data_IF_647071010848
#
_entry.id   IF_647071010848
#
_cell.length_a   1.000
_cell.length_b   1.000
_cell.length_c   1.000
_cell.angle_alpha   90.00
_cell.angle_beta   90.00
_cell.angle_gamma   90.00
#
_symmetry.space_group_name_H-M   'P 1'
#
loop_
_entity.id
_entity.type
_entity.pdbx_description
1 polymer ?
#
# COMPACT_ATOMS: atom_id res chain seq x y z
N UNK A 1 13.39 16.96 -19.56
CA UNK A 1 13.50 18.32 -18.48
C UNK A 1 14.90 18.00 -18.18
N UNK A 2 16.19 18.81 -17.41
CA UNK A 2 16.69 18.70 -17.00
C UNK A 2 17.11 18.41 -15.47
N UNK A 3 17.33 17.52 -15.07
CA UNK A 3 17.12 17.05 -13.90
C UNK A 3 16.79 18.35 -12.29
N UNK A 4 16.18 18.18 -11.89
CA UNK A 4 16.13 19.42 -10.51
C UNK A 4 16.97 18.78 -9.33
N UNK A 5 18.34 19.54 -9.24
CA UNK A 5 19.59 18.82 -8.56
C UNK A 5 18.71 18.88 -6.85
N UNK A 6 18.29 17.40 -6.84
CA UNK A 6 17.45 17.86 -5.15
C UNK A 6 18.34 17.14 -4.55
N UNK A 7 19.34 18.05 -3.44
CA UNK A 7 20.41 17.38 -2.77
C UNK A 7 20.19 15.88 -2.21
N UNK A 8 21.45 14.70 -2.56
CA UNK A 8 21.43 13.55 -2.60
C UNK A 8 20.48 12.73 -1.27
N UNK A 9 20.97 13.70 -0.16
CA UNK A 9 20.35 13.40 1.24
C UNK A 9 19.06 13.48 1.48
N UNK A 10 18.57 14.55 0.36
CA UNK A 10 16.73 14.72 0.33
C UNK A 10 16.53 13.96 -0.63
N UNK A 11 17.11 13.37 -1.53
CA UNK A 11 16.31 12.44 -2.43
C UNK A 11 16.11 10.99 -2.17
N UNK A 12 17.40 10.70 -1.19
CA UNK A 12 17.71 9.36 -0.40
C UNK A 12 16.06 9.54 0.51
N UNK A 13 16.08 10.73 1.73
CA UNK A 13 14.86 10.27 2.61
C UNK A 13 13.81 10.37 2.18
N UNK A 14 13.17 11.22 0.91
CA UNK A 14 12.18 11.15 0.14
C UNK A 14 11.64 9.39 -0.07
N UNK A 15 13.38 8.80 -0.90
CA UNK A 15 12.98 7.07 -1.61
C UNK A 15 12.51 6.84 -0.13
N UNK A 16 13.17 6.72 0.54
CA UNK A 16 13.34 5.75 1.98
C UNK A 16 11.70 5.90 2.40
N UNK A 17 11.38 7.06 2.26
CA UNK A 17 9.49 7.33 2.73
C UNK A 17 8.88 6.55 1.71
N UNK A 18 8.93 6.66 0.35
CA UNK A 18 8.50 5.93 -0.33
C UNK A 18 8.22 4.55 -0.58
N UNK A 19 9.48 3.72 0.13
CA UNK A 19 9.61 2.52 0.20
C UNK A 19 9.07 2.00 1.52
N UNK A 20 8.88 2.57 2.47
CA UNK A 20 8.00 2.43 3.70
C UNK A 20 6.78 2.64 3.70
N UNK A 21 6.29 3.49 2.85
CA UNK A 21 4.88 3.40 2.26
C UNK A 21 4.54 2.05 1.82
N UNK A 22 5.27 2.23 0.39
CA UNK A 22 4.68 0.71 -0.22
C UNK A 22 4.54 -0.94 1.00
N UNK A 23 6.18 -0.65 1.75
CA UNK A 23 6.07 -1.80 2.61
C UNK A 23 4.74 -1.44 3.78
N UNK A 24 4.37 -0.79 4.03
CA UNK A 24 3.31 -0.45 4.97
C UNK A 24 1.65 -0.59 4.03
N UNK A 25 1.84 -0.41 3.01
CA UNK A 25 0.77 -1.26 2.11
C UNK A 25 0.78 -2.36 1.82
N UNK A 26 2.08 -2.90 1.49
CA UNK A 26 1.78 -4.18 1.31
C UNK A 26 1.36 -4.85 2.87
N UNK A 27 2.13 -5.23 3.73
CA UNK A 27 1.79 -4.96 5.66
C UNK A 27 0.64 -5.17 5.06
N UNK A 28 -0.49 -4.33 5.18
CA UNK A 28 -2.35 -3.74 5.41
C UNK A 28 -2.68 -4.93 4.41
N UNK A 29 -2.00 -5.11 2.87
CA UNK A 29 -2.71 -6.07 1.97
C UNK A 29 -2.83 -7.20 2.90
N UNK A 30 -1.70 -7.73 3.09
CA UNK A 30 -1.50 -8.91 3.98
C UNK A 30 -2.40 -9.46 4.98
N UNK A 31 -2.29 -8.54 5.76
CA UNK A 31 -2.58 -8.65 7.49
C UNK A 31 -4.11 -8.78 6.95
N UNK A 32 -4.88 -8.07 6.44
CA UNK A 32 -6.63 -8.52 5.14
C UNK A 32 -6.47 -9.41 5.22
N UNK A 33 -5.70 -10.14 4.57
CA UNK A 33 -5.75 -11.54 3.49
C UNK A 33 -5.76 -12.22 5.20
N UNK A 34 -5.15 -12.16 5.97
CA UNK A 34 -5.17 -13.38 6.83
C UNK A 34 -5.81 -13.14 7.85
N UNK A 35 -6.74 -12.15 8.26
CA UNK A 35 -7.79 -11.85 9.43
C UNK A 35 -9.43 -12.66 8.57
N UNK A 36 -9.37 -12.99 7.20
CA UNK A 36 -10.54 -12.91 6.14
C UNK A 36 -11.19 -13.96 7.27
N UNK A 37 -10.87 -14.66 7.65
CA UNK A 37 -11.70 -16.23 7.88
C UNK A 37 -12.25 -15.40 9.84
N UNK A 38 -11.93 -14.70 10.64
CA UNK A 38 -12.63 -14.08 11.29
C UNK A 38 -13.27 -13.05 11.07
N UNK A 39 -13.00 -11.98 10.09
CA UNK A 39 -14.29 -11.67 9.61
C UNK A 39 -15.67 -12.11 8.78
N UNK A 40 -15.41 -13.46 8.47
CA UNK A 40 -16.15 -14.40 8.24
C UNK A 40 -17.43 -14.45 9.22
N UNK A 41 -16.48 -15.12 9.85
CA UNK A 41 -17.80 -15.36 11.28
C UNK A 41 -18.48 -13.86 11.65
N UNK A 42 -17.62 -12.77 11.94
CA UNK A 42 -18.49 -11.25 12.67
C UNK A 42 -19.58 -10.87 11.56
N UNK A 43 -19.17 -11.05 10.06
CA UNK A 43 -19.85 -10.66 8.93
C UNK A 43 -21.08 -11.58 8.81
N UNK A 44 -21.12 -12.73 9.06
CA UNK A 44 -22.16 -13.82 8.92
C UNK A 44 -21.87 -13.87 7.06
N UNK A 45 -20.48 -13.94 6.30
CA UNK A 45 -20.38 -14.21 4.85
C UNK A 45 -19.46 -14.76 4.65
N UNK A 46 -19.90 -16.06 4.20
CA UNK A 46 -18.98 -17.42 4.10
C UNK A 46 -18.12 -17.21 2.76
N UNK A 47 -18.28 -16.44 1.83
CA UNK A 47 -17.98 -16.08 0.62
C UNK A 47 -16.24 -15.29 0.43
N UNK A 48 -16.01 -14.70 1.77
CA UNK A 48 -15.42 -13.59 1.98
C UNK A 48 -13.47 -13.59 1.40
N UNK A 49 -13.03 -15.04 1.58
CA UNK A 49 -11.84 -15.10 1.37
C UNK A 49 -11.35 -14.50 0.11
N UNK A 50 -11.81 -14.47 -1.63
CA UNK A 50 -11.66 -14.58 -2.58
C UNK A 50 -11.91 -12.85 -2.38
N UNK A 51 -12.83 -12.33 -2.25
CA UNK A 51 -13.99 -10.82 -2.18
C UNK A 51 -13.00 -10.11 -1.50
N UNK A 52 -12.09 -9.75 -0.66
CA UNK A 52 -11.29 -9.19 -0.08
C UNK A 52 -10.09 -8.59 -1.07
N UNK A 53 -9.42 -10.20 -1.47
CA UNK A 53 -8.51 -9.86 -2.41
C UNK A 53 -8.78 -9.54 -3.72
N UNK A 54 -10.08 -10.09 -4.29
CA UNK A 54 -10.59 -9.64 -5.43
C UNK A 54 -10.90 -8.11 -5.58
N UNK A 55 -11.10 -7.14 -4.55
CA UNK A 55 -11.80 -5.76 -4.40
C UNK A 55 -10.09 -4.77 -4.45
N UNK A 56 -9.17 -5.63 -3.53
CA UNK A 56 -8.01 -5.32 -4.17
C UNK A 56 -7.03 -4.84 -5.25
N UNK A 57 -7.19 -5.69 -5.78
CA UNK A 57 -6.50 -6.85 -7.47
C UNK A 57 -7.44 -5.89 -8.35
N UNK A 58 -8.66 -5.72 -8.49
CA UNK A 58 -9.46 -5.00 -9.11
C UNK A 58 -9.42 -3.33 -9.32
N UNK A 59 -9.08 -3.24 -7.75
CA UNK A 59 -8.63 -1.37 -7.57
C UNK A 59 -6.86 -1.01 -8.39
N UNK A 60 -6.44 -2.19 -7.92
CA UNK A 60 -4.68 -2.17 -8.55
C UNK A 60 -4.58 -2.17 -10.00
N UNK A 61 -5.86 -3.17 -10.42
CA UNK A 61 -5.87 -2.92 -12.35
C UNK A 61 -6.40 -1.16 -12.47
N UNK A 62 -7.11 -0.96 -12.04
CA UNK A 62 -7.61 0.30 -12.32
C UNK A 62 -6.76 1.47 -11.62
N UNK A 63 -6.22 1.66 -10.77
CA UNK A 63 -5.19 2.05 -10.14
C UNK A 63 -4.18 2.67 -11.62
N UNK A 64 -3.39 1.24 -11.99
CA UNK A 64 -2.69 1.32 -13.17
C UNK A 64 -2.67 1.98 -14.21
N UNK A 65 -3.90 2.25 -14.89
CA UNK A 65 -4.44 2.37 -15.62
C UNK A 65 -4.50 3.91 -15.70
N UNK A 66 -5.04 4.78 -14.13
CA UNK A 66 -5.29 5.63 -14.35
C UNK A 66 -4.14 6.77 -13.17
N UNK A 67 -3.57 6.17 -12.75
CA UNK A 67 -2.04 6.53 -11.96
C UNK A 67 -1.25 7.20 -12.82
N UNK A 68 -1.05 7.02 -14.19
CA UNK A 68 -0.16 7.77 -15.31
C UNK A 68 -1.01 8.89 -15.64
N UNK A 69 -2.42 9.51 -15.81
CA UNK A 69 -2.94 10.09 -15.68
C UNK A 69 -3.03 11.20 -14.75
N UNK A 70 -2.86 10.34 -13.55
CA UNK A 70 -2.98 11.12 -12.06
C UNK A 70 -1.82 11.99 -11.90
N UNK A 71 -0.18 11.24 -12.51
CA UNK A 71 1.16 11.72 -11.90
C UNK A 71 0.82 13.21 -13.01
N UNK A 72 0.37 12.75 -14.87
CA UNK A 72 0.72 13.93 -15.44
C UNK A 72 -0.32 15.05 -14.94
N UNK A 73 -1.27 14.90 -14.46
CA UNK A 73 -2.28 16.31 -13.99
C UNK A 73 -1.85 17.20 -12.56
N UNK A 74 -1.63 16.25 -11.42
CA UNK A 74 -0.95 16.67 -10.35
C UNK A 74 -0.10 16.68 -9.93
N UNK A 75 1.20 16.38 -10.76
CA UNK A 75 2.31 15.90 -10.45
C UNK A 75 2.67 15.43 -9.31
N UNK A 76 4.01 14.26 -9.24
CA UNK A 76 4.79 13.91 -8.22
C UNK A 76 4.45 14.11 -6.68
N UNK A 77 4.29 15.08 -6.12
CA UNK A 77 4.06 15.92 -4.83
C UNK A 77 2.78 14.85 -4.42
N UNK A 78 1.64 15.73 -5.37
CA UNK A 78 0.43 15.67 -5.01
C UNK A 78 0.01 14.00 -5.44
N UNK A 79 0.23 13.23 -6.55
CA UNK A 79 0.14 12.08 -6.59
C UNK A 79 0.11 11.58 -5.28
N UNK A 80 1.83 11.49 -4.65
CA UNK A 80 1.70 10.56 -3.43
C UNK A 80 0.85 11.06 -2.16
N UNK A 81 0.94 11.74 -2.10
CA UNK A 81 0.20 12.19 -1.18
C UNK A 81 -0.88 11.96 -1.18
N UNK A 82 -2.10 11.66 -2.31
CA UNK A 82 -2.97 11.41 -2.18
C UNK A 82 -2.93 9.64 -2.09
N UNK A 83 -1.91 9.20 -3.08
CA UNK A 83 -1.42 7.67 -2.57
C UNK A 83 -1.62 7.64 -1.00
N UNK A 84 -0.93 7.49 -0.30
CA UNK A 84 -0.93 7.71 0.91
C UNK A 84 -2.18 7.94 1.56
N UNK A 85 -2.98 9.17 1.39
CA UNK A 85 -4.26 9.16 1.88
C UNK A 85 -5.14 7.77 1.54
N UNK A 86 -5.39 7.75 0.57
CA UNK A 86 -6.07 6.44 -0.45
C UNK A 86 -5.61 5.16 0.62
N UNK A 87 -4.14 4.87 1.00
CA UNK A 87 -3.52 3.91 1.62
C UNK A 87 -4.44 3.71 3.34
N UNK A 88 -3.95 4.92 3.64
CA UNK A 88 -4.60 5.32 5.31
C UNK A 88 -6.21 5.11 5.24
N UNK A 89 -7.14 4.78 4.35
CA UNK A 89 -8.56 4.38 4.24
C UNK A 89 -8.24 3.10 4.77
N UNK A 90 -7.40 2.36 5.02
CA UNK A 90 -7.46 1.18 5.93
C UNK A 90 -7.71 0.91 7.44
N UNK A 91 -7.26 2.16 7.76
CA UNK A 91 -7.77 2.77 9.67
C UNK A 91 -8.87 2.58 9.18
N UNK A 92 -9.69 3.37 8.34
CA UNK A 92 -11.37 3.56 8.48
C UNK A 92 -11.98 1.84 8.17
N UNK A 93 -10.95 1.18 7.81
CA UNK A 93 -11.69 -0.30 7.33
C UNK A 93 -12.18 -1.05 9.09
N UNK A 94 -10.91 -0.69 9.93
CA UNK A 94 -11.35 -1.61 10.80
C UNK A 94 -12.18 -1.39 11.54
N UNK A 95 -12.98 0.00 11.47
CA UNK A 95 -14.37 0.87 12.50
C UNK A 95 -15.31 0.49 11.58
N UNK A 96 -15.11 -0.81 10.31
CA UNK A 96 -16.47 -0.28 9.72
C UNK A 96 -17.37 -1.40 10.15
N UNK A 97 -18.46 -1.36 10.48
CA UNK A 97 -19.53 -2.30 10.96
C UNK A 97 -20.63 -3.11 9.73
N UNK A 98 -20.03 -2.54 8.65
CA UNK A 98 -20.80 -3.57 7.22
C UNK A 98 -19.25 -4.25 6.42
N UNK A 99 -20.10 -5.36 5.57
CA UNK A 99 -19.05 -5.94 4.65
C UNK A 99 -19.03 -5.36 3.88
N UNK A 100 -19.67 -4.12 2.98
CA UNK A 100 -19.31 -3.53 1.84
C UNK A 100 -18.16 -2.38 2.28
N UNK A 101 -18.54 -1.40 3.54
CA UNK A 101 -18.00 -0.38 4.13
C UNK A 101 -16.43 -0.63 3.85
N UNK A 102 -16.33 -2.19 4.41
CA UNK A 102 -14.86 -2.92 4.24
C UNK A 102 -14.34 -3.31 3.43
N UNK A 103 -14.94 -3.59 2.27
CA UNK A 103 -14.60 -4.24 0.89
C UNK A 103 -14.11 -2.40 0.11
N UNK A 104 -15.11 -1.60 0.28
CA UNK A 104 -14.65 -0.04 -0.12
C UNK A 104 -13.14 0.11 0.64
N UNK A 105 -12.83 0.34 1.66
CA UNK A 105 -11.67 0.52 2.15
C UNK A 105 -10.51 -0.29 1.54
N UNK A 106 -10.96 -1.46 1.16
CA UNK A 106 -10.09 -2.30 0.65
C UNK A 106 -9.46 -2.02 -1.04
N UNK A 107 -10.72 -1.76 -1.32
CA UNK A 107 -10.58 -1.24 -3.18
C UNK A 107 -9.36 -0.20 -2.97
N UNK A 108 -10.52 1.26 -1.84
CA UNK A 108 -9.03 2.29 -2.01
C UNK A 108 -7.64 2.33 -1.75
N UNK A 109 -7.42 1.54 -0.88
CA UNK A 109 -5.96 0.47 -0.29
C UNK A 109 -5.05 0.26 -1.45
N UNK A 110 -5.77 -0.99 -2.30
CA UNK A 110 -5.70 -1.22 -3.84
C UNK A 110 -5.09 -0.23 -4.46
N UNK A 111 -6.05 0.60 -4.78
CA UNK A 111 -6.13 1.68 -5.53
C UNK A 111 -4.77 2.65 -5.30
N UNK A 112 -4.70 3.11 -4.18
CA UNK A 112 -3.42 3.77 -3.29
C UNK A 112 -2.24 3.16 -3.38
N UNK A 113 -1.97 1.93 -3.50
CA UNK A 113 -0.79 1.17 -3.70
C UNK A 113 -0.32 1.01 -5.61
N UNK A 114 -1.67 0.92 -6.31
CA UNK A 114 -1.28 1.09 -7.53
C UNK A 114 -0.81 2.38 -7.95
N UNK A 115 -1.06 3.46 -7.23
CA UNK A 115 -0.79 4.53 -7.77
C UNK A 115 0.52 5.25 -7.26
N UNK A 116 1.18 4.77 -5.88
CA UNK A 116 2.36 4.60 -5.47
C UNK A 116 3.12 4.04 -5.89
N UNK A 117 2.89 3.02 -6.69
CA UNK A 117 4.02 2.07 -7.04
C UNK A 117 4.69 2.76 -8.55
N UNK A 118 3.23 3.35 -9.35
CA UNK A 118 3.78 3.99 -10.68
C UNK A 118 4.77 4.93 -10.31
N UNK A 119 4.75 5.58 -9.46
CA UNK A 119 5.20 6.75 -9.04
C UNK A 119 6.55 6.94 -8.51
N UNK A 120 7.01 5.38 -7.93
CA UNK A 120 8.17 5.06 -7.81
C UNK A 120 9.13 5.11 -8.52
N UNK A 121 9.37 4.35 -9.87
CA UNK A 121 10.14 4.54 -10.52
C UNK A 121 10.39 5.71 -11.15
N UNK A 122 9.38 6.60 -12.00
CA UNK A 122 10.07 7.80 -12.20
C UNK A 122 10.78 8.49 -11.25
N UNK A 123 10.38 8.44 -10.10
CA UNK A 123 11.11 9.56 -8.63
C UNK A 123 12.48 8.97 -9.18
N UNK A 124 13.16 7.66 -8.98
CA UNK A 124 14.29 7.02 -9.10
C UNK A 124 14.97 7.47 -10.30
N UNK A 125 14.62 7.37 -11.72
CA UNK A 125 14.96 7.45 -13.04
C UNK A 125 15.59 9.50 -12.35
N UNK A 126 14.55 9.86 -12.23
CA UNK A 126 14.08 11.68 -12.23
C UNK A 126 15.70 11.87 -10.72
N UNK A 127 15.71 11.13 -9.82
CA UNK A 127 16.54 12.18 -8.92
C UNK A 127 17.83 11.14 -8.56
N UNK A 128 18.31 10.31 -9.26
CA UNK A 128 19.40 9.40 -8.63
C UNK A 128 19.83 8.96 -10.50
N UNK A 129 21.56 9.24 -10.30
CA UNK A 129 22.84 8.90 -11.19
C UNK A 129 22.06 7.86 -11.81
N UNK A 130 22.19 7.13 -13.15
CA UNK A 130 22.11 6.21 -14.00
C UNK A 130 22.66 4.70 -13.31
N UNK A 131 23.82 4.82 -12.58
CA UNK A 131 24.55 3.69 -12.00
C UNK A 131 24.17 3.33 -10.59
N UNK A 132 23.24 4.73 -9.47
CA UNK A 132 22.92 4.05 -9.02
C UNK A 132 21.42 3.54 -9.33
N UNK A 133 20.38 3.90 -9.95
CA UNK A 133 18.68 3.65 -10.45
C UNK A 133 18.60 2.27 -10.12
N UNK A 134 19.31 0.69 -10.45
CA UNK A 134 19.37 -0.12 -10.33
C UNK A 134 19.08 -0.94 -8.93
N UNK A 135 19.71 -0.04 -8.41
CA UNK A 135 19.76 -0.12 -6.76
C UNK A 135 18.47 0.35 -5.75
N UNK A 136 17.98 1.30 -6.45
CA UNK A 136 17.16 1.67 -5.71
C UNK A 136 15.29 1.15 -6.31
N UNK A 137 15.57 0.97 -7.69
CA UNK A 137 14.48 0.41 -7.99
C UNK A 137 14.54 -0.97 -7.50
N UNK A 138 15.83 -1.87 -7.31
CA UNK A 138 15.58 -3.25 -6.62
C UNK A 138 15.41 -3.12 -4.97
N UNK A 139 15.78 -2.25 -4.15
CA UNK A 139 15.02 -1.93 -2.99
C UNK A 139 13.98 -1.56 -3.24
N UNK A 140 12.84 -0.81 -4.42
CA UNK A 140 11.34 -0.59 -4.40
C UNK A 140 11.11 -2.10 -4.56
N UNK A 141 11.60 -3.04 -5.35
CA UNK A 141 11.10 -4.12 -5.59
C UNK A 141 10.72 -5.27 -4.32
N UNK A 142 11.72 -5.23 -3.75
CA UNK A 142 12.11 -5.82 -2.06
C UNK A 142 10.78 -5.27 -1.24
N UNK A 143 10.49 -3.84 -1.55
CA UNK A 143 9.30 -3.36 -0.41
C UNK A 143 8.16 -4.12 -0.29
N UNK A 144 7.52 -4.57 -0.84
CA UNK A 144 6.16 -5.53 -0.94
C UNK A 144 6.85 -6.86 0.13
N UNK A 145 7.58 -7.39 -0.44
CA UNK A 145 8.27 -8.95 0.70
C UNK A 145 8.62 -8.15 1.88
N UNK A 146 8.89 -7.16 1.97
CA UNK A 146 9.23 -7.06 3.00
C UNK A 146 8.24 -6.36 3.99
N UNK A 147 6.99 -5.80 3.70
CA UNK A 147 6.23 -5.60 4.13
C UNK A 147 5.11 -6.77 5.03
N UNK A 148 4.98 -7.78 3.35
CA UNK A 148 4.43 -9.14 3.52
C UNK A 148 5.34 -9.97 5.01
N UNK A 149 6.11 -9.85 4.96
CA UNK A 149 7.32 -10.60 6.29
C UNK A 149 7.05 -9.88 7.48
N UNK A 150 7.07 -8.67 7.38
CA UNK A 150 7.04 -8.37 8.32
C UNK A 150 5.10 -8.37 9.14
N UNK A 151 4.27 -8.27 8.42
CA UNK A 151 3.09 -9.09 8.45
C UNK A 151 2.84 -10.01 9.34
N UNK A 152 3.17 -10.92 8.38
CA UNK A 152 3.62 -12.73 8.53
C UNK A 152 3.97 -12.89 10.23
N UNK A 153 5.14 -12.04 10.41
CA UNK A 153 5.62 -12.53 11.85
C UNK A 153 5.15 -11.54 12.86
N UNK A 154 4.69 -10.39 12.38
CA UNK A 154 3.93 -9.67 13.44
C UNK A 154 2.36 -9.55 13.94
N UNK A 155 1.53 -10.17 13.22
CA UNK A 155 0.03 -10.63 13.12
C UNK A 155 -0.15 -12.13 14.33
N UNK A 156 0.92 -12.99 14.31
CA UNK A 156 0.64 -13.90 14.57
C UNK A 156 0.69 -13.62 16.67
N UNK A 157 1.96 -12.80 16.74
CA UNK A 157 2.04 -12.28 17.77
C UNK A 157 1.18 -10.91 18.48
N UNK A 158 0.27 -10.29 17.91
CA UNK A 158 -0.68 -9.32 17.63
C UNK A 158 -1.66 -9.67 18.43
N UNK A 159 -1.79 -10.61 17.20
CA UNK A 159 -3.37 -12.00 17.27
C UNK A 159 -3.60 -12.48 19.15
N UNK A 160 -1.98 -13.09 19.20
CA UNK A 160 -2.10 -13.61 21.18
C UNK A 160 -2.44 -12.62 21.71
N UNK A 161 -1.92 -11.31 21.65
CA UNK A 161 -2.21 -10.25 22.85
C UNK A 161 -3.37 -9.11 22.30
N UNK A 162 -4.32 -8.95 21.27
CA UNK A 162 -4.74 -8.18 21.61
C UNK A 162 -6.32 -8.44 21.03
N UNK A 163 -6.26 -10.00 20.46
CA UNK A 163 -7.87 -11.13 20.99
C UNK A 163 -9.08 -10.70 19.78
N UNK A 164 -8.31 -9.66 19.01
CA UNK A 164 -9.25 -8.92 18.09
C UNK A 164 -8.76 -8.58 16.50
N UNK A 165 -9.44 -9.24 15.63
CA UNK A 165 -8.86 -8.83 13.97
C UNK A 165 -8.63 -7.06 13.57
N UNK A 166 -9.88 -6.73 14.25
CA UNK A 166 -9.80 -5.07 14.32
C UNK A 166 -8.53 -4.15 15.00
N UNK A 167 -7.92 -4.97 15.88
CA UNK A 167 -6.77 -4.40 16.81
C UNK A 167 -5.96 -5.25 15.87
N UNK A 168 -5.75 -5.83 14.97
CA UNK A 168 -4.51 -6.41 14.41
C UNK A 168 -4.70 -5.42 12.70
N UNK A 169 -5.96 -4.85 12.58
CA UNK A 169 -5.59 -3.82 10.82
C UNK A 169 -5.13 -2.47 11.48
N UNK A 170 -5.38 -2.67 13.12
CA UNK A 170 -4.98 -0.93 13.08
C UNK A 170 -3.01 -0.73 13.88
N UNK A 171 -2.26 -2.01 14.09
CA UNK A 171 -1.47 -2.60 14.52
C UNK A 171 -0.42 -2.44 13.26
#
# INVERSE_FOLDING_TARGET
MPPKVIGPKRALSIELLLFFAYCFFSASWMVGSIVTTDMAQEFGVYTIPSSVNNAISAAKILGNFVAAWILLKLGPKRTVSLSCLLICAVVVGAFSTSFPAFILTRFLLGFGGAILMICMTPYVVYCFEPKQQPIFIGLNNAGPNTGNLIALLSVTAVRGWLGSWRSVILF
#
